data_IF_033491748817
#
_entry.id   IF_033491748817
#
_cell.length_a   1.000
_cell.length_b   1.000
_cell.length_c   1.000
_cell.angle_alpha   90.00
_cell.angle_beta   90.00
_cell.angle_gamma   90.00
#
_symmetry.space_group_name_H-M   'P 1'
#
loop_
_entity.id
_entity.type
_entity.pdbx_description
1 polymer ?
#
# COMPACT_ATOMS: atom_id res chain seq x y z
N UNK A 1 -32.89 18.02 -24.49
CA UNK A 1 -31.02 17.48 -25.05
C UNK A 1 -31.42 16.19 -24.88
N UNK A 2 -30.42 15.85 -26.29
CA UNK A 2 -30.32 14.95 -26.55
C UNK A 2 -28.88 14.00 -25.20
N UNK A 3 -29.43 12.78 -25.33
CA UNK A 3 -28.12 12.35 -23.81
C UNK A 3 -27.17 11.54 -25.23
N UNK A 4 -25.86 12.18 -25.20
CA UNK A 4 -25.31 11.17 -25.70
C UNK A 4 -25.01 9.98 -25.06
N UNK A 5 -25.02 9.04 -26.23
CA UNK A 5 -24.89 7.76 -25.74
C UNK A 5 -23.37 6.89 -26.01
N UNK A 6 -23.24 6.76 -25.14
CA UNK A 6 -21.64 6.51 -24.98
C UNK A 6 -21.54 4.60 -25.32
N UNK A 7 -20.74 5.09 -26.20
CA UNK A 7 -20.22 2.97 -26.54
C UNK A 7 -19.70 1.84 -25.84
N UNK A 8 -19.98 0.81 -26.14
CA UNK A 8 -19.71 -0.27 -24.92
C UNK A 8 -18.59 -1.23 -25.08
N UNK A 9 -18.46 -1.26 -26.50
CA UNK A 9 -17.19 -1.79 -27.03
C UNK A 9 -16.88 -0.88 -28.32
N UNK A 10 -16.11 -1.85 -28.69
CA UNK A 10 -14.66 -0.41 -29.61
C UNK A 10 -15.44 -1.28 -31.21
N UNK A 11 -15.94 -2.38 -31.08
CA UNK A 11 -16.99 -2.48 -32.43
C UNK A 11 -17.91 -2.03 -32.33
N UNK A 12 -18.66 -1.36 -31.51
CA UNK A 12 -19.59 -0.34 -31.64
C UNK A 12 -19.57 1.24 -32.24
N UNK A 13 -18.02 1.89 -31.79
CA UNK A 13 -17.26 2.96 -31.91
C UNK A 13 -16.86 2.72 -33.37
N UNK A 14 -16.46 1.38 -34.25
CA UNK A 14 -16.09 1.36 -35.71
C UNK A 14 -17.65 1.52 -36.57
N UNK A 15 -18.67 1.06 -36.09
CA UNK A 15 -19.51 1.14 -36.72
C UNK A 15 -19.63 0.12 -38.15
N UNK A 16 -19.22 -1.03 -37.76
CA UNK A 16 -19.03 -2.46 -38.94
C UNK A 16 -20.48 -2.45 -39.30
N UNK A 17 -20.64 -2.57 -40.84
CA UNK A 17 -22.23 -2.85 -41.07
C UNK A 17 -22.51 -4.69 -40.73
N UNK A 18 -21.28 -5.18 -40.17
CA UNK A 18 -21.36 -6.76 -39.75
C UNK A 18 -21.94 -6.93 -38.89
N UNK A 19 -21.54 -5.79 -37.68
CA UNK A 19 -21.48 -5.92 -36.33
C UNK A 19 -23.31 -5.75 -36.24
N UNK A 20 -23.70 -4.65 -36.90
CA UNK A 20 -25.42 -4.18 -37.17
C UNK A 20 -26.19 -5.41 -37.55
N UNK A 21 -25.65 -6.29 -38.73
CA UNK A 21 -26.38 -7.31 -38.89
C UNK A 21 -26.77 -8.56 -37.96
N UNK A 22 -25.34 -8.40 -36.73
CA UNK A 22 -25.03 -9.36 -36.12
C UNK A 22 -26.05 -9.22 -35.08
N UNK A 23 -26.59 -8.25 -34.70
CA UNK A 23 -27.34 -7.12 -33.57
C UNK A 23 -28.92 -7.33 -33.70
N UNK A 24 -29.20 -7.86 -35.39
CA UNK A 24 -30.57 -8.07 -35.76
C UNK A 24 -30.61 -9.40 -36.13
N UNK A 25 -30.06 -10.11 -36.12
CA UNK A 25 -30.30 -11.67 -36.16
C UNK A 25 -29.28 -12.46 -35.19
N UNK A 26 -30.57 -12.99 -34.38
CA UNK A 26 -29.97 -14.01 -32.95
C UNK A 26 -29.50 -14.90 -33.26
N UNK A 27 -29.61 -14.98 -35.04
CA UNK A 27 -29.46 -16.81 -35.54
C UNK A 27 -28.74 -16.35 -36.73
N UNK A 28 -27.72 -17.06 -37.37
CA UNK A 28 -27.22 -16.97 -38.81
C UNK A 28 -28.39 -17.15 -39.87
N UNK A 29 -28.02 -16.90 -40.77
CA UNK A 29 -29.00 -17.42 -42.16
C UNK A 29 -28.94 -18.85 -42.82
N UNK A 30 -30.18 -19.57 -42.14
CA UNK A 30 -30.46 -21.16 -42.40
C UNK A 30 -30.37 -21.88 -41.18
N UNK A 31 -30.51 -20.86 -39.91
CA UNK A 31 -31.08 -21.83 -38.67
C UNK A 31 -32.15 -21.66 -38.16
N UNK A 32 -33.30 -20.99 -38.65
CA UNK A 32 -34.48 -20.85 -38.58
C UNK A 32 -35.41 -21.34 -39.64
N UNK A 33 -35.22 -21.87 -40.83
CA UNK A 33 -35.97 -22.47 -41.77
C UNK A 33 -35.96 -23.60 -41.73
N UNK A 34 -37.36 -24.00 -41.28
CA UNK A 34 -37.05 -25.70 -41.31
C UNK A 34 -36.90 -26.26 -42.75
N UNK A 35 -36.11 -27.40 -42.30
CA UNK A 35 -35.37 -27.92 -44.02
C UNK A 35 -37.00 -28.14 -44.77
N UNK A 36 -37.34 -28.06 -45.86
CA UNK A 36 -37.92 -29.01 -46.97
C UNK A 36 -37.37 -30.42 -46.54
N UNK A 37 -38.22 -31.37 -46.72
CA UNK A 37 -38.31 -32.77 -46.25
C UNK A 37 -36.63 -33.17 -47.23
N UNK A 38 -35.60 -33.55 -47.14
CA UNK A 38 -34.33 -33.88 -47.24
C UNK A 38 -34.69 -35.23 -47.44
N UNK A 39 -34.80 -35.84 -48.77
CA UNK A 39 -34.47 -37.23 -49.19
C UNK A 39 -33.09 -37.43 -47.96
N UNK A 40 -33.56 -39.02 -48.31
CA UNK A 40 -32.86 -40.00 -47.19
C UNK A 40 -31.57 -39.79 -48.07
N UNK A 41 -31.20 -39.93 -49.11
CA UNK A 41 -30.15 -40.02 -49.87
C UNK A 41 -29.06 -38.76 -49.37
N UNK A 42 -30.19 -37.40 -49.76
CA UNK A 42 -29.46 -36.15 -49.61
C UNK A 42 -29.08 -36.03 -48.13
N UNK A 43 -29.74 -36.44 -47.11
CA UNK A 43 -29.58 -36.36 -45.68
C UNK A 43 -28.21 -37.13 -45.17
N UNK A 44 -28.20 -38.86 -45.89
CA UNK A 44 -27.01 -39.25 -45.28
C UNK A 44 -25.94 -38.73 -46.24
N UNK A 45 -26.12 -38.00 -47.21
CA UNK A 45 -24.81 -37.45 -47.41
C UNK A 45 -24.37 -36.01 -47.02
N UNK A 46 -25.16 -35.47 -46.36
CA UNK A 46 -24.97 -34.42 -45.20
C UNK A 46 -24.64 -34.61 -43.80
N UNK A 47 -24.77 -36.12 -43.59
CA UNK A 47 -24.55 -36.62 -42.15
C UNK A 47 -23.13 -36.65 -42.46
N UNK A 48 -22.81 -37.91 -43.06
CA UNK A 48 -21.50 -38.20 -43.90
C UNK A 48 -20.37 -36.78 -44.17
N UNK A 49 -20.72 -35.92 -44.49
CA UNK A 49 -19.84 -34.47 -44.97
C UNK A 49 -19.64 -33.88 -43.47
N UNK A 50 -20.56 -33.92 -42.82
CA UNK A 50 -20.40 -33.54 -41.45
C UNK A 50 -19.53 -34.26 -40.64
N UNK A 51 -19.67 -35.50 -40.58
CA UNK A 51 -18.71 -36.61 -40.14
C UNK A 51 -17.79 -36.20 -40.96
N UNK A 52 -17.26 -35.91 -41.84
CA UNK A 52 -15.76 -35.87 -42.31
C UNK A 52 -15.87 -35.03 -41.65
N UNK A 53 -15.91 -33.62 -42.02
CA UNK A 53 -15.46 -32.31 -41.31
C UNK A 53 -15.15 -32.21 -40.10
N UNK A 54 -16.51 -32.34 -39.17
CA UNK A 54 -15.80 -32.67 -37.81
C UNK A 54 -14.80 -34.27 -37.65
N UNK A 55 -14.56 -34.44 -38.24
CA UNK A 55 -13.22 -35.73 -38.28
C UNK A 55 -12.05 -34.93 -38.57
N UNK A 56 -12.17 -34.27 -39.56
CA UNK A 56 -10.63 -32.85 -39.65
C UNK A 56 -10.32 -31.95 -38.76
N UNK A 57 -11.35 -31.38 -37.50
CA UNK A 57 -11.02 -30.80 -36.36
C UNK A 57 -10.09 -31.91 -35.37
N UNK A 58 -10.94 -33.04 -35.14
CA UNK A 58 -10.34 -33.93 -34.25
C UNK A 58 -9.19 -34.62 -34.56
N UNK A 59 -8.44 -33.90 -35.82
CA UNK A 59 -6.93 -34.28 -35.56
C UNK A 59 -6.00 -33.30 -35.91
N UNK A 60 -6.52 -31.60 -35.54
CA UNK A 60 -5.66 -31.03 -35.48
C UNK A 60 -4.47 -31.84 -34.44
N UNK A 61 -3.17 -31.83 -34.77
CA UNK A 61 -2.09 -32.28 -34.15
C UNK A 61 -1.25 -31.55 -32.98
N UNK A 62 -2.70 -31.81 -32.00
CA UNK A 62 -1.82 -31.00 -30.46
C UNK A 62 -0.62 -31.03 -30.64
N UNK A 63 0.01 -29.79 -30.79
CA UNK A 63 1.54 -29.39 -30.78
C UNK A 63 2.33 -30.24 -29.40
N UNK A 64 2.86 -31.04 -29.78
CA UNK A 64 3.50 -31.44 -28.51
C UNK A 64 4.21 -31.16 -27.72
N UNK A 65 3.64 -30.73 -26.34
CA UNK A 65 4.01 -29.95 -25.39
C UNK A 65 5.59 -30.59 -24.73
N UNK A 66 6.56 -29.77 -24.31
CA UNK A 66 7.45 -29.86 -24.08
C UNK A 66 7.82 -30.20 -22.56
N UNK A 67 8.20 -30.98 -22.06
CA UNK A 67 7.95 -30.96 -20.37
C UNK A 67 9.55 -30.98 -20.25
N UNK A 68 9.66 -30.30 -19.67
CA UNK A 68 11.44 -30.01 -19.47
C UNK A 68 11.92 -30.20 -17.71
N UNK A 69 12.82 -31.36 -17.39
CA UNK A 69 13.23 -31.62 -16.01
C UNK A 69 13.91 -30.87 -15.64
N UNK A 70 14.05 -30.83 -14.51
CA UNK A 70 15.50 -29.84 -13.28
C UNK A 70 16.56 -30.64 -13.99
N UNK A 71 18.16 -29.96 -14.40
CA UNK A 71 19.17 -30.38 -14.51
C UNK A 71 20.11 -31.23 -13.67
N UNK A 72 19.64 -30.46 -12.39
CA UNK A 72 19.64 -30.78 -10.68
C UNK A 72 18.43 -30.43 -10.07
N UNK A 73 18.15 -31.42 -9.39
CA UNK A 73 16.63 -31.20 -8.89
C UNK A 73 17.03 -30.46 -7.07
N UNK A 74 16.84 -29.44 -7.25
CA UNK A 74 16.65 -28.91 -5.47
C UNK A 74 15.90 -30.43 -4.59
N UNK A 75 16.97 -30.72 -3.67
CA UNK A 75 16.12 -31.27 -2.44
C UNK A 75 15.27 -31.18 -2.19
N UNK A 76 14.32 -29.79 -1.73
CA UNK A 76 12.97 -29.69 -1.04
C UNK A 76 12.45 -29.06 -2.06
N UNK A 77 12.51 -29.78 -3.46
CA UNK A 77 11.66 -28.63 -4.75
C UNK A 77 10.88 -30.94 -4.72
N UNK A 78 9.36 -31.09 -5.09
CA UNK A 78 8.85 -32.16 -5.01
C UNK A 78 7.66 -31.14 -6.32
N UNK A 79 7.99 -31.45 -7.56
CA UNK A 79 7.21 -30.80 -8.71
C UNK A 79 5.34 -30.96 -8.55
N UNK A 80 5.05 -30.51 -9.12
CA UNK A 80 3.19 -30.18 -7.87
C UNK A 80 2.75 -30.13 -6.79
N UNK A 81 3.97 -30.27 -5.93
CA UNK A 81 3.49 -29.45 -4.41
C UNK A 81 4.10 -28.17 -4.19
N UNK A 82 3.51 -27.44 -3.68
CA UNK A 82 3.77 -25.81 -3.28
C UNK A 82 4.70 -25.80 -2.18
N UNK A 83 5.46 -25.05 -1.72
CA UNK A 83 6.41 -25.15 -0.86
C UNK A 83 5.72 -23.27 -0.12
N UNK A 84 5.81 -23.18 0.99
CA UNK A 84 5.74 -21.94 1.70
C UNK A 84 6.85 -21.24 2.54
N UNK A 85 6.83 -20.10 1.79
CA UNK A 85 7.69 -19.30 2.18
C UNK A 85 7.84 -18.69 3.30
N UNK A 86 8.32 -18.32 4.57
CA UNK A 86 7.67 -17.20 5.40
C UNK A 86 8.69 -15.89 5.07
N UNK A 87 7.74 -14.97 4.63
CA UNK A 87 8.75 -13.82 4.28
C UNK A 87 7.50 -12.18 5.02
N UNK A 88 7.89 -11.16 4.53
CA UNK A 88 7.39 -9.73 4.92
C UNK A 88 6.93 -8.95 3.95
N UNK A 89 6.10 -8.67 3.65
CA UNK A 89 5.32 -7.90 2.41
C UNK A 89 5.32 -5.86 3.13
N UNK A 90 6.19 -5.23 2.72
CA UNK A 90 6.30 -3.74 2.76
C UNK A 90 5.35 -3.14 1.59
N UNK A 91 4.62 -2.04 3.34
CA UNK A 91 3.73 -1.33 2.99
C UNK A 91 3.86 -0.02 3.54
N UNK A 92 4.20 1.47 2.99
CA UNK A 92 4.59 2.26 4.05
C UNK A 92 5.35 2.86 5.13
N UNK A 93 6.64 1.71 4.77
CA UNK A 93 7.37 1.30 5.67
C UNK A 93 7.18 0.59 6.74
N UNK A 94 6.11 0.03 6.94
CA UNK A 94 5.72 -1.33 7.48
C UNK A 94 5.65 -2.39 7.14
N UNK A 95 6.08 -3.66 8.40
CA UNK A 95 5.96 -4.93 7.16
C UNK A 95 4.88 -5.56 7.96
N UNK A 96 4.29 -6.33 7.04
CA UNK A 96 2.88 -7.33 7.39
C UNK A 96 3.69 -8.81 6.72
N UNK A 97 4.03 -9.33 7.77
CA UNK A 97 4.20 -10.75 7.19
C UNK A 97 3.23 -12.05 6.83
N UNK A 98 3.75 -12.39 6.07
CA UNK A 98 3.45 -13.32 5.20
C UNK A 98 3.64 -14.46 4.71
N UNK A 99 3.23 -15.57 3.51
CA UNK A 99 3.47 -16.53 3.37
C UNK A 99 3.60 -16.67 2.08
N UNK A 100 4.50 -16.49 0.96
CA UNK A 100 4.99 -16.57 -0.19
C UNK A 100 4.99 -18.53 -0.57
N UNK A 101 3.54 -18.98 -1.56
CA UNK A 101 3.10 -19.89 -2.05
C UNK A 101 3.96 -19.87 -3.22
N UNK A 102 4.91 -20.96 -3.24
CA UNK A 102 5.98 -21.00 -4.26
C UNK A 102 6.16 -22.48 -5.01
N UNK A 103 5.57 -22.29 -6.29
CA UNK A 103 5.98 -23.65 -7.33
C UNK A 103 6.90 -23.59 -7.94
N UNK A 104 7.67 -24.63 -7.33
CA UNK A 104 9.14 -24.38 -8.65
C UNK A 104 10.09 -23.36 -8.50
N UNK A 105 10.17 -22.91 -7.21
CA UNK A 105 10.85 -22.03 -7.45
C UNK A 105 9.91 -20.25 -7.99
N UNK A 106 8.42 -20.44 -8.17
CA UNK A 106 8.11 -19.36 -8.80
C UNK A 106 7.02 -18.88 -7.44
N UNK A 107 6.83 -17.53 -6.95
CA UNK A 107 5.70 -17.11 -6.16
C UNK A 107 4.30 -17.22 -6.80
N UNK A 108 3.39 -17.90 -6.35
CA UNK A 108 2.19 -17.48 -7.13
C UNK A 108 1.21 -17.15 -6.32
N UNK A 109 0.98 -17.31 -4.99
CA UNK A 109 0.44 -16.44 -4.16
C UNK A 109 0.65 -16.11 -2.90
N UNK A 110 0.29 -14.97 -2.15
CA UNK A 110 0.42 -14.38 -0.76
C UNK A 110 -0.45 -15.00 0.16
N UNK A 111 0.12 -15.78 1.13
CA UNK A 111 -0.91 -15.84 2.27
C UNK A 111 -0.52 -15.36 3.91
N UNK A 112 -1.22 -15.05 4.29
CA UNK A 112 -0.99 -14.02 5.79
C UNK A 112 -0.64 -15.42 6.97
N UNK A 113 0.54 -14.67 7.21
CA UNK A 113 1.78 -15.20 8.30
C UNK A 113 0.86 -15.73 9.73
N UNK A 114 0.51 -16.59 10.13
CA UNK A 114 -0.17 -17.08 11.33
C UNK A 114 0.57 -16.62 12.95
N UNK A 115 1.85 -16.82 12.66
CA UNK A 115 2.34 -16.70 13.47
C UNK A 115 3.28 -14.96 13.89
N UNK A 116 3.00 -14.17 12.58
CA UNK A 116 3.15 -12.98 12.43
C UNK A 116 1.93 -12.01 12.91
N UNK A 117 2.54 -10.90 14.02
CA UNK A 117 1.28 -10.21 14.71
C UNK A 117 0.80 -9.40 14.24
N UNK A 118 1.16 -9.01 13.29
CA UNK A 118 0.72 -7.50 12.27
C UNK A 118 -0.34 -8.60 11.39
N UNK A 119 -0.03 -9.75 10.85
CA UNK A 119 -1.45 -10.75 9.84
C UNK A 119 -1.87 -11.61 10.22
N UNK A 120 -1.96 -12.14 11.65
CA UNK A 120 -2.34 -13.72 12.04
C UNK A 120 -3.34 -14.31 11.23
N UNK A 121 -2.21 -14.79 9.86
CA UNK A 121 -2.89 -15.45 9.08
C UNK A 121 -3.95 -14.77 7.90
N UNK A 122 -3.76 -13.44 7.77
CA UNK A 122 -4.80 -12.90 7.24
C UNK A 122 -3.70 -12.06 6.19
N UNK A 123 -4.17 -11.02 4.66
CA UNK A 123 -3.41 -10.02 3.98
C UNK A 123 -4.56 -9.07 4.16
N UNK A 124 -4.11 -8.27 3.43
CA UNK A 124 -4.50 -6.68 2.83
C UNK A 124 -4.91 -7.33 1.53
N UNK A 125 -5.45 -6.49 0.43
CA UNK A 125 -5.92 -6.30 -1.01
C UNK A 125 -4.16 -5.74 -1.62
N UNK A 126 -2.95 -4.91 -0.92
CA UNK A 126 -1.72 -4.56 -1.56
C UNK A 126 -1.20 -6.34 -1.81
N UNK A 127 -0.95 -6.50 -0.73
CA UNK A 127 -0.14 -8.09 -0.18
C UNK A 127 -1.00 -9.42 -1.03
N UNK A 128 -1.59 -9.23 -1.43
CA UNK A 128 -2.47 -9.92 -1.96
C UNK A 128 -1.98 -9.69 -3.58
N UNK A 129 -2.23 -8.34 -4.09
CA UNK A 129 -2.00 -7.90 -5.26
C UNK A 129 -0.40 -7.86 -5.98
N UNK A 130 0.22 -7.85 -4.68
CA UNK A 130 1.96 -7.54 -5.01
C UNK A 130 2.25 -8.49 -5.67
N UNK A 131 1.35 -10.13 -5.76
CA UNK A 131 2.37 -10.45 -6.45
C UNK A 131 2.12 -10.82 -7.98
N UNK A 132 1.14 -9.89 -8.74
CA UNK A 132 1.30 -9.18 -10.19
C UNK A 132 2.25 -8.59 -9.96
N UNK A 133 2.97 -7.49 -9.43
CA UNK A 133 4.01 -6.79 -9.23
C UNK A 133 4.77 -7.24 -9.66
N UNK A 134 5.51 -8.59 -9.41
CA UNK A 134 6.64 -9.30 -9.10
C UNK A 134 6.42 -9.66 -10.71
N UNK A 135 5.42 -10.27 -11.41
CA UNK A 135 5.88 -10.57 -12.53
C UNK A 135 5.01 -9.33 -13.60
N UNK A 136 5.19 -8.38 -13.48
CA UNK A 136 4.67 -6.92 -14.26
C UNK A 136 5.78 -6.81 -14.93
N UNK A 137 5.17 -6.96 -17.00
CA UNK A 137 6.20 -6.88 -18.03
C UNK A 137 6.69 -5.26 -17.71
N UNK A 138 6.21 -4.71 -17.51
CA UNK A 138 6.56 -3.38 -17.59
C UNK A 138 7.71 -2.84 -16.38
N UNK A 139 7.96 -3.43 -15.58
CA UNK A 139 9.07 -3.46 -14.86
C UNK A 139 10.39 -3.30 -15.12
N UNK A 140 11.31 -2.30 -15.03
CA UNK A 140 12.62 -1.98 -15.19
C UNK A 140 13.49 -3.48 -15.29
N UNK A 141 14.08 -3.75 -16.53
CA UNK A 141 14.54 -4.59 -16.85
C UNK A 141 16.55 -4.50 -17.03
N UNK A 142 16.46 -2.93 -16.83
CA UNK A 142 18.34 -2.76 -17.35
C UNK A 142 18.41 -1.69 -16.35
N UNK A 143 19.73 -1.69 -16.61
CA UNK A 143 19.97 0.03 -16.00
C UNK A 143 19.93 1.13 -16.89
N UNK A 144 19.59 2.39 -17.09
CA UNK A 144 19.17 3.04 -18.19
C UNK A 144 20.48 4.57 -17.34
N UNK A 145 21.02 5.23 -18.49
CA UNK A 145 21.89 6.28 -18.15
C UNK A 145 21.33 6.97 -19.26
N UNK A 146 20.84 8.22 -19.58
CA UNK A 146 20.53 9.62 -20.07
C UNK A 146 19.74 9.16 -21.01
N UNK A 147 18.69 8.34 -20.44
CA UNK A 147 17.82 7.18 -21.61
C UNK A 147 18.19 6.43 -22.77
N UNK A 148 19.44 6.02 -21.91
CA UNK A 148 20.37 4.66 -22.96
C UNK A 148 20.90 3.46 -22.11
N UNK A 149 20.44 2.22 -22.38
CA UNK A 149 20.99 1.07 -21.93
C UNK A 149 22.50 1.01 -21.52
N UNK A 150 22.41 1.00 -20.10
CA UNK A 150 23.89 0.90 -19.37
C UNK A 150 23.93 -0.45 -18.70
N UNK A 151 25.33 -1.09 -18.14
CA UNK A 151 25.66 -1.53 -17.36
C UNK A 151 25.93 -1.31 -16.05
N UNK A 152 25.47 -2.50 -15.30
CA UNK A 152 25.92 -2.06 -13.63
C UNK A 152 27.56 -1.56 -13.39
N UNK A 153 28.32 -2.11 -13.85
CA UNK A 153 29.65 -1.60 -14.07
C UNK A 153 29.91 -0.53 -13.80
N UNK A 154 28.88 -0.40 -15.11
CA UNK A 154 29.16 1.55 -15.46
C UNK A 154 28.82 2.28 -14.69
N UNK A 155 27.50 1.97 -13.94
CA UNK A 155 26.86 2.76 -12.70
C UNK A 155 28.36 2.17 -12.12
N UNK A 156 28.10 1.69 -11.69
CA UNK A 156 29.28 1.24 -10.09
C UNK A 156 30.42 2.39 -10.06
N UNK A 157 31.26 2.30 -11.83
CA UNK A 157 32.31 2.93 -11.49
C UNK A 157 32.09 4.54 -11.90
N UNK A 158 30.54 5.50 -12.01
CA UNK A 158 30.49 6.75 -12.42
C UNK A 158 30.22 6.85 -11.02
N UNK A 159 28.94 6.12 -10.16
CA UNK A 159 28.84 6.77 -8.95
C UNK A 159 30.03 6.54 -8.00
N UNK A 160 30.90 5.47 -8.27
CA UNK A 160 32.45 5.87 -7.14
C UNK A 160 33.16 7.09 -7.50
N UNK A 161 33.33 7.42 -8.72
CA UNK A 161 33.67 8.59 -9.16
C UNK A 161 33.62 10.03 -8.20
N UNK A 162 31.78 9.79 -8.67
CA UNK A 162 31.38 11.14 -8.05
C UNK A 162 31.28 10.98 -6.15
N UNK A 163 31.31 9.96 -5.46
CA UNK A 163 31.33 9.24 -4.41
C UNK A 163 33.46 9.86 -3.98
N UNK A 164 34.21 9.45 -4.53
CA UNK A 164 35.79 10.04 -4.18
C UNK A 164 35.82 11.57 -4.18
N UNK A 165 35.09 12.51 -4.89
CA UNK A 165 34.77 13.41 -5.52
C UNK A 165 33.88 14.42 -3.32
N UNK A 166 33.39 13.61 -3.38
CA UNK A 166 32.53 13.92 -2.12
C UNK A 166 33.22 13.48 -0.60
N UNK A 167 34.73 12.16 -1.09
CA UNK A 167 35.16 11.98 0.19
C UNK A 167 36.23 13.70 0.68
N UNK A 168 36.57 14.37 -0.28
CA UNK A 168 37.31 15.36 -0.46
C UNK A 168 36.79 16.31 0.56
N UNK A 169 35.57 16.55 0.50
CA UNK A 169 34.62 17.50 1.00
C UNK A 169 33.91 16.92 1.94
N UNK A 170 33.58 15.65 2.59
CA UNK A 170 33.17 14.60 3.84
C UNK A 170 32.03 14.83 3.48
N UNK A 171 31.36 14.71 2.13
CA UNK A 171 29.75 14.67 1.44
C UNK A 171 28.76 15.69 1.29
N UNK A 172 29.69 17.25 1.32
CA UNK A 172 29.13 18.14 1.19
C UNK A 172 28.36 18.04 -0.10
N UNK A 173 27.01 18.22 -0.40
CA UNK A 173 26.33 18.31 -1.21
C UNK A 173 25.58 16.45 -1.50
N UNK A 174 26.09 16.00 -0.75
CA UNK A 174 24.96 14.36 -0.83
C UNK A 174 24.21 14.33 -0.02
N UNK A 175 23.12 14.54 -1.27
CA UNK A 175 22.00 13.76 -0.21
C UNK A 175 21.26 12.25 -0.79
N UNK A 176 20.03 11.86 0.31
CA UNK A 176 19.77 10.36 0.22
C UNK A 176 18.41 10.48 0.19
N UNK A 177 17.40 10.37 -0.29
CA UNK A 177 16.14 10.63 -0.27
C UNK A 177 15.30 9.10 -0.34
N UNK A 178 14.80 8.40 0.61
CA UNK A 178 13.99 7.19 0.77
C UNK A 178 12.52 7.34 0.66
N UNK A 179 11.81 6.51 0.85
CA UNK A 179 10.57 5.88 1.54
C UNK A 179 10.47 5.60 2.75
N UNK A 180 9.86 5.11 3.82
CA UNK A 180 9.99 5.09 5.10
C UNK A 180 10.79 3.64 5.45
N UNK A 181 11.68 4.02 6.13
CA UNK A 181 12.68 2.89 6.26
C UNK A 181 12.48 2.21 8.24
N UNK A 182 12.19 1.22 7.91
CA UNK A 182 12.10 0.38 9.25
C UNK A 182 12.94 -0.58 9.40
N UNK A 183 13.41 -1.09 8.19
CA UNK A 183 14.28 -2.06 8.17
C UNK A 183 15.37 -1.76 9.35
N UNK A 184 16.17 -2.42 10.01
CA UNK A 184 17.38 -2.49 10.90
C UNK A 184 18.78 -2.29 9.85
N UNK A 185 18.68 -3.39 9.14
CA UNK A 185 19.85 -3.65 7.89
C UNK A 185 20.37 -2.88 7.23
N UNK A 186 19.03 -2.12 6.77
CA UNK A 186 18.90 -0.76 5.92
C UNK A 186 19.68 0.20 6.36
N UNK A 187 18.93 0.77 7.47
CA UNK A 187 19.17 1.83 8.67
C UNK A 187 20.68 1.79 9.36
N UNK A 188 21.31 0.53 9.13
CA UNK A 188 22.53 0.35 9.54
C UNK A 188 23.30 0.24 8.46
N UNK A 189 23.07 0.45 7.29
CA UNK A 189 24.04 0.46 6.77
C UNK A 189 24.03 2.14 5.88
N UNK A 190 22.77 2.83 6.05
CA UNK A 190 22.71 4.46 5.74
C UNK A 190 23.22 4.97 6.79
N UNK A 191 23.16 4.54 8.65
CA UNK A 191 24.52 5.18 9.28
C UNK A 191 25.88 4.99 8.83
N UNK A 192 26.03 3.77 8.26
CA UNK A 192 28.00 3.65 8.12
C UNK A 192 28.17 4.23 6.70
N UNK A 193 27.52 4.31 6.32
CA UNK A 193 27.46 5.87 4.84
C UNK A 193 27.61 7.27 5.80
N UNK A 194 26.57 7.65 6.36
CA UNK A 194 26.52 9.09 6.85
C UNK A 194 27.68 8.93 7.81
N UNK A 195 28.45 7.93 8.40
CA UNK A 195 29.37 8.12 9.27
C UNK A 195 30.45 8.17 8.17
N UNK A 196 30.66 7.72 7.18
CA UNK A 196 31.97 8.08 6.55
C UNK A 196 31.68 9.46 5.57
N UNK A 197 30.61 9.86 5.27
CA UNK A 197 30.16 11.10 4.29
C UNK A 197 29.71 12.15 5.76
N UNK A 198 29.92 12.71 6.66
CA UNK A 198 29.70 13.79 7.71
C UNK A 198 28.55 14.39 7.51
N UNK A 199 28.67 15.36 6.12
CA UNK A 199 27.81 16.45 5.45
C UNK A 199 26.99 16.26 4.73
N UNK A 200 26.81 14.82 4.60
CA UNK A 200 25.76 13.67 3.87
C UNK A 200 24.06 13.94 4.77
N UNK A 201 23.35 14.18 3.78
CA UNK A 201 21.98 14.05 4.80
C UNK A 201 21.05 13.06 3.89
N UNK A 202 20.20 12.25 5.34
CA UNK A 202 19.34 11.15 4.26
C UNK A 202 18.16 12.07 5.33
N UNK A 203 16.99 12.04 3.89
CA UNK A 203 16.00 12.48 3.73
C UNK A 203 14.64 11.06 3.94
N UNK A 204 13.26 11.50 4.50
CA UNK A 204 12.22 10.58 4.07
C UNK A 204 11.10 11.01 3.98
N UNK A 205 10.64 10.10 3.01
CA UNK A 205 9.03 11.08 2.69
C UNK A 205 8.18 9.80 1.73
N UNK A 206 7.15 9.33 2.73
CA UNK A 206 6.00 9.27 1.86
C UNK A 206 4.93 9.94 1.82
N UNK A 207 4.01 10.10 0.62
CA UNK A 207 3.11 10.64 0.66
C UNK A 207 1.74 10.65 1.44
N UNK A 208 1.71 9.37 2.16
CA UNK A 208 0.62 9.06 2.91
C UNK A 208 1.62 8.30 4.76
N UNK A 209 1.90 9.57 5.25
CA UNK A 209 2.56 9.48 6.82
C UNK A 209 1.79 9.71 7.77
N UNK A 210 2.56 9.65 8.90
CA UNK A 210 1.88 9.95 10.51
C UNK A 210 2.73 10.95 10.74
N UNK A 211 2.92 12.03 9.96
CA UNK A 211 4.07 13.09 10.51
C UNK A 211 3.27 14.12 11.87
N UNK A 212 1.75 14.22 11.54
CA UNK A 212 0.75 14.53 12.56
C UNK A 212 1.10 13.67 14.08
N UNK A 213 0.92 12.66 14.18
CA UNK A 213 0.83 11.80 15.12
C UNK A 213 2.50 11.98 15.70
N UNK A 214 3.76 12.27 14.86
CA UNK A 214 4.93 12.72 15.13
C UNK A 214 5.08 13.78 16.02
N UNK A 215 5.11 15.02 14.89
CA UNK A 215 4.27 16.44 16.02
C UNK A 215 3.66 15.97 16.78
N UNK A 216 2.34 15.31 17.31
CA UNK A 216 1.88 15.38 18.38
C UNK A 216 2.50 14.34 19.63
N UNK A 217 3.16 13.31 19.58
CA UNK A 217 3.97 12.96 19.75
C UNK A 217 5.49 13.21 20.73
N UNK A 218 6.17 13.97 19.78
CA UNK A 218 7.00 15.03 20.16
C UNK A 218 6.61 16.10 20.88
N UNK A 219 5.61 16.73 20.91
CA UNK A 219 5.06 18.05 21.98
C UNK A 219 4.98 17.43 23.16
N UNK A 220 3.59 15.95 23.58
CA UNK A 220 3.21 15.64 24.74
C UNK A 220 4.27 14.58 25.63
N UNK A 221 4.99 13.91 24.78
CA UNK A 221 6.50 13.18 25.64
C UNK A 221 7.85 13.86 25.42
N UNK A 222 7.92 14.64 24.56
CA UNK A 222 9.38 15.45 24.14
C UNK A 222 9.99 14.53 23.68
N UNK A 223 9.82 13.11 22.93
CA UNK A 223 10.56 12.86 22.07
C UNK A 223 8.92 11.85 20.75
N UNK A 224 9.41 11.25 19.97
CA UNK A 224 8.49 10.54 19.13
C UNK A 224 8.53 9.36 19.80
N UNK A 225 7.34 8.79 19.64
CA UNK A 225 6.49 7.85 20.30
C UNK A 225 5.43 7.16 18.93
N UNK A 226 5.56 5.83 19.00
CA UNK A 226 4.17 5.11 18.04
C UNK A 226 3.03 4.85 19.13
N UNK A 227 2.03 4.96 18.36
CA UNK A 227 1.13 4.35 19.72
C UNK A 227 0.23 3.34 18.61
N UNK A 228 0.50 1.90 19.79
CA UNK A 228 0.23 0.58 19.77
C UNK A 228 -1.30 0.51 19.99
N UNK A 229 -2.11 -0.04 19.26
CA UNK A 229 -3.57 -0.11 19.88
C UNK A 229 -3.80 -1.55 19.97
N UNK A 230 -4.62 -2.21 21.20
CA UNK A 230 -5.35 -3.49 21.53
C UNK A 230 -6.58 -3.16 21.19
N UNK A 231 -7.61 -3.45 20.15
CA UNK A 231 -8.19 -3.18 19.72
C UNK A 231 -9.39 -4.36 20.26
N UNK A 232 -8.86 -5.82 20.59
CA UNK A 232 -9.27 -6.59 21.25
C UNK A 232 -9.51 -6.27 22.61
N UNK A 233 -9.16 -5.48 23.44
CA UNK A 233 -9.12 -5.19 25.01
C UNK A 233 -10.39 -3.78 24.72
N UNK A 234 -10.98 -3.74 23.66
CA UNK A 234 -12.03 -2.30 24.20
C UNK A 234 -13.52 -2.45 23.80
N UNK A 235 -14.12 -2.11 24.43
CA UNK A 235 -15.32 -2.25 24.55
C UNK A 235 -15.91 -1.23 24.05
N UNK A 236 -15.66 0.20 23.90
CA UNK A 236 -16.30 1.52 23.19
C UNK A 236 -14.93 2.14 22.56
N UNK A 237 -15.14 2.12 21.36
CA UNK A 237 -14.00 2.86 20.40
C UNK A 237 -14.73 4.11 20.23
N UNK A 238 -13.85 5.22 19.94
CA UNK A 238 -13.98 6.34 18.83
C UNK A 238 -12.86 6.34 18.22
N UNK A 239 -13.34 6.84 16.84
CA UNK A 239 -12.53 7.08 15.70
C UNK A 239 -12.57 8.22 15.74
N UNK A 240 -11.85 9.67 15.77
CA UNK A 240 -11.54 10.26 15.08
C UNK A 240 -10.75 10.55 13.81
N UNK A 241 -11.59 10.66 12.41
CA UNK A 241 -11.52 10.25 11.01
C UNK A 241 -10.23 9.24 10.79
N UNK A 242 -10.52 8.82 11.42
CA UNK A 242 -9.08 7.06 11.59
C UNK A 242 -9.92 6.09 11.04
N UNK A 243 -9.28 5.71 9.61
CA UNK A 243 -10.07 4.31 9.16
C UNK A 243 -8.42 3.42 9.40
N UNK A 244 -8.91 2.68 11.02
CA UNK A 244 -8.07 2.33 11.39
C UNK A 244 -8.29 0.32 11.11
N UNK A 245 -8.95 0.25 10.20
CA UNK A 245 -9.69 -1.23 9.59
C UNK A 245 -9.31 -1.54 8.27
N UNK A 246 -8.66 -0.34 7.89
CA UNK A 246 -7.90 -0.20 6.15
C UNK A 246 -6.44 0.10 5.74
N UNK A 247 -6.52 1.68 6.48
CA UNK A 247 -5.56 2.17 5.45
C UNK A 247 -4.20 2.29 6.77
N UNK A 248 -4.33 2.62 8.01
CA UNK A 248 -3.55 2.13 9.07
C UNK A 248 -2.52 1.56 8.97
N UNK A 249 -1.01 1.39 10.12
CA UNK A 249 -0.33 0.36 10.50
C UNK A 249 -0.74 -0.34 11.08
N UNK A 250 -1.10 -2.08 10.73
CA UNK A 250 -2.01 -2.95 11.30
C UNK A 250 -3.22 -3.10 11.64
N UNK A 251 -3.75 -2.08 10.43
CA UNK A 251 -5.38 -2.63 10.01
C UNK A 251 -5.61 -3.84 9.87
N UNK A 252 -4.76 -5.05 9.04
CA UNK A 252 -5.15 -6.03 8.97
C UNK A 252 -5.29 -7.26 10.82
N UNK A 253 -4.40 -6.58 11.75
CA UNK A 253 -4.45 -7.08 13.01
C UNK A 253 -5.86 -6.90 13.59
N UNK A 254 -5.93 -5.33 13.32
CA UNK A 254 -6.87 -4.34 13.96
C UNK A 254 -8.35 -4.98 13.35
N UNK A 255 -8.54 -4.71 12.28
CA UNK A 255 -9.47 -5.40 11.63
C UNK A 255 -10.02 -6.76 12.36
N UNK A 256 -9.48 -7.79 12.48
CA UNK A 256 -9.33 -9.29 12.99
C UNK A 256 -9.72 -9.27 14.52
N UNK A 257 -8.70 -8.24 15.29
CA UNK A 257 -9.05 -7.91 16.40
C UNK A 257 -10.68 -7.40 17.16
N UNK A 258 -10.89 -6.04 16.13
CA UNK A 258 -12.29 -5.77 15.81
C UNK A 258 -13.48 -6.81 15.85
N UNK A 259 -13.59 -7.32 15.03
CA UNK A 259 -14.44 -8.52 14.30
C UNK A 259 -14.50 -9.46 15.44
N UNK A 260 -13.40 -9.88 16.14
CA UNK A 260 -13.31 -10.96 16.91
C UNK A 260 -14.29 -10.76 18.79
N UNK A 261 -14.60 -9.09 18.72
CA UNK A 261 -15.22 -8.49 19.67
C UNK A 261 -17.08 -8.38 18.63
N UNK A 262 -17.32 -8.85 17.65
CA UNK A 262 -18.35 -8.73 17.07
C UNK A 262 -19.19 -10.02 16.90
N UNK A 263 -18.51 -11.28 17.08
CA UNK A 263 -18.59 -12.56 16.64
C UNK A 263 -19.84 -12.76 18.18
N UNK A 264 -20.98 -12.81 18.55
CA UNK A 264 -21.66 -12.79 19.21
C UNK A 264 -21.95 -14.37 19.22
N UNK A 265 -22.14 -15.45 20.37
CA UNK A 265 -23.01 -16.47 20.00
C UNK A 265 -24.23 -16.46 20.66
N UNK A 266 -25.36 -17.23 20.23
CA UNK A 266 -26.51 -17.28 21.06
C UNK A 266 -26.72 -17.69 22.36
N UNK A 267 -27.09 -15.93 22.48
CA UNK A 267 -27.24 -15.80 24.27
C UNK A 267 -26.02 -14.74 24.77
N UNK A 268 -25.29 -14.64 23.92
CA UNK A 268 -23.78 -13.47 24.28
C UNK A 268 -24.75 -12.06 23.68
N UNK A 269 -25.02 -11.45 24.30
CA UNK A 269 -25.10 -9.81 24.15
C UNK A 269 -24.13 -9.05 24.01
N UNK A 270 -23.09 -9.17 24.17
CA UNK A 270 -21.66 -8.34 24.21
C UNK A 270 -20.89 -8.19 22.82
N UNK A 271 -21.18 -6.61 22.50
CA UNK A 271 -20.31 -6.38 21.05
C UNK A 271 -19.55 -5.03 21.42
N UNK A 272 -18.36 -4.81 21.17
CA UNK A 272 -17.85 -3.63 20.96
C UNK A 272 -18.38 -2.84 20.39
N UNK A 273 -18.47 -1.43 20.43
CA UNK A 273 -19.29 -0.05 20.03
C UNK A 273 -18.58 0.56 19.81
N UNK A 274 -18.65 0.80 18.25
CA UNK A 274 -17.66 1.80 17.94
C UNK A 274 -18.69 2.81 16.93
N UNK A 275 -17.56 4.31 17.54
CA UNK A 275 -18.45 5.61 17.14
C UNK A 275 -16.93 5.91 16.49
N UNK A 276 -17.94 6.91 15.20
CA UNK A 276 -16.61 7.08 14.30
C UNK A 276 -17.58 8.40 13.66
N UNK A 277 -16.66 10.07 13.71
CA UNK A 277 -16.15 10.89 13.84
C UNK A 277 -15.61 10.95 12.61
N UNK A 278 -15.90 11.09 11.43
CA UNK A 278 -15.23 11.17 9.93
C UNK A 278 -15.66 12.06 8.81
N UNK A 279 -15.36 12.65 8.09
CA UNK A 279 -15.85 14.04 7.04
C UNK A 279 -16.02 12.50 5.63
N UNK A 280 -15.25 11.45 5.28
CA UNK A 280 -15.53 10.73 4.37
C UNK A 280 -15.85 9.81 4.58
N UNK A 281 -17.15 8.81 3.61
CA UNK A 281 -17.00 7.31 3.95
C UNK A 281 -16.16 6.55 4.32
N UNK A 282 -15.67 5.99 5.15
CA UNK A 282 -14.52 5.06 5.19
C UNK A 282 -14.82 3.59 5.49
N UNK A 283 -13.97 2.47 5.80
CA UNK A 283 -14.50 1.26 5.75
C UNK A 283 -14.79 0.97 7.08
N UNK A 284 -13.53 1.77 8.21
CA UNK A 284 -13.87 1.77 9.48
C UNK A 284 -15.66 2.80 9.35
N UNK A 285 -16.19 3.56 9.25
CA UNK A 285 -17.51 4.37 9.01
C UNK A 285 -18.61 3.40 8.71
N UNK A 286 -18.35 2.27 8.01
CA UNK A 286 -19.34 1.45 7.26
C UNK A 286 -19.30 0.45 8.39
N UNK A 287 -18.48 0.23 9.10
CA UNK A 287 -18.36 -0.69 10.53
C UNK A 287 -19.34 -0.02 11.52
N UNK A 288 -19.19 1.01 12.04
CA UNK A 288 -19.80 1.77 13.04
C UNK A 288 -20.59 1.80 13.25
N UNK A 289 -20.85 1.60 14.68
CA UNK A 289 -22.54 1.26 14.98
C UNK A 289 -23.15 2.85 15.47
N UNK A 290 -22.58 4.19 15.38
CA UNK A 290 -22.45 5.58 15.48
C UNK A 290 -21.91 6.18 14.86
N UNK A 291 -22.09 6.34 13.29
CA UNK A 291 -21.36 7.33 12.27
C UNK A 291 -22.17 8.71 12.58
N UNK A 292 -21.34 9.61 12.26
CA UNK A 292 -21.45 11.07 12.35
C UNK A 292 -20.72 11.91 11.39
N UNK A 293 -20.95 12.17 9.98
CA UNK A 293 -20.34 13.14 9.55
C UNK A 293 -19.98 14.09 9.87
N UNK A 294 -18.53 14.95 9.45
CA UNK A 294 -18.37 16.19 10.54
C UNK A 294 -17.35 16.60 9.10
N UNK A 295 -17.53 17.82 8.84
CA UNK A 295 -16.21 18.19 8.37
C UNK A 295 -14.85 18.56 9.03
N UNK A 296 -14.13 17.86 8.08
CA UNK A 296 -12.50 17.51 8.50
C UNK A 296 -11.65 19.09 9.14
N UNK A 297 -12.50 20.03 9.14
CA UNK A 297 -12.15 21.15 9.87
C UNK A 297 -12.79 20.97 11.43
N UNK A 298 -13.88 20.74 11.56
CA UNK A 298 -15.06 20.91 12.82
C UNK A 298 -14.49 19.35 13.37
N UNK A 299 -13.38 18.33 13.11
CA UNK A 299 -13.05 17.14 14.03
C UNK A 299 -12.29 17.99 14.63
N UNK A 300 -11.48 18.58 14.78
CA UNK A 300 -10.84 19.37 16.27
C UNK A 300 -11.32 19.85 17.38
N UNK A 301 -12.71 20.59 16.76
CA UNK A 301 -14.10 21.34 17.84
C UNK A 301 -14.84 20.26 18.67
N UNK A 302 -14.78 18.68 17.51
CA UNK A 302 -15.59 17.89 18.29
C UNK A 302 -15.07 17.17 19.02
N UNK A 303 -14.02 17.37 19.00
CA UNK A 303 -12.63 16.42 20.05
C UNK A 303 -12.47 16.97 20.99
N UNK A 304 -12.30 18.36 20.91
CA UNK A 304 -11.98 19.54 22.35
C UNK A 304 -13.57 18.99 23.26
N UNK A 305 -14.50 19.54 21.99
CA UNK A 305 -16.15 19.09 22.84
C UNK A 305 -15.46 18.01 23.86
N UNK A 306 -16.05 16.85 23.06
CA UNK A 306 -15.42 15.38 23.95
C UNK A 306 -14.44 15.52 24.97
N UNK A 307 -12.98 16.05 24.92
CA UNK A 307 -12.39 16.24 25.58
C UNK A 307 -13.12 16.72 27.03
N UNK A 308 -13.40 18.00 26.76
CA UNK A 308 -14.00 19.01 27.86
C UNK A 308 -14.78 18.23 28.82
N UNK A 309 -16.03 17.35 27.89
CA UNK A 309 -16.95 16.88 28.18
C UNK A 309 -16.31 15.70 29.34
N UNK A 310 -15.39 15.07 28.92
CA UNK A 310 -14.63 13.84 29.75
C UNK A 310 -14.03 14.29 30.99
N UNK A 311 -13.48 15.70 31.33
CA UNK A 311 -12.86 16.67 32.00
C UNK A 311 -14.24 16.42 32.87
N UNK A 312 -15.44 17.14 33.15
CA UNK A 312 -16.24 17.85 33.91
C UNK A 312 -17.67 17.00 33.61
N UNK A 313 -18.24 17.67 34.48
CA UNK A 313 -19.90 17.00 34.54
C UNK A 313 -20.92 17.47 33.66
N UNK A 314 -20.78 18.31 32.64
CA UNK A 314 -21.79 19.60 31.64
C UNK A 314 -22.15 18.65 30.51
N UNK A 315 -23.24 18.54 30.56
CA UNK A 315 -24.18 18.03 29.26
C UNK A 315 -23.42 19.12 28.07
N UNK A 316 -23.28 18.34 26.81
CA UNK A 316 -22.68 19.72 25.87
C UNK A 316 -23.67 20.36 24.85
N UNK A 317 -24.82 19.69 25.53
CA UNK A 317 -26.27 20.25 24.14
C UNK A 317 -26.38 19.17 23.46
N UNK A 318 -25.55 18.11 23.12
CA UNK A 318 -25.59 17.68 21.81
C UNK A 318 -25.55 16.11 22.26
N UNK A 319 -26.74 15.32 22.18
CA UNK A 319 -27.13 14.10 22.93
C UNK A 319 -26.49 13.02 22.22
N UNK A 320 -26.00 13.13 20.73
CA UNK A 320 -24.85 11.84 20.72
C UNK A 320 -23.32 11.80 21.34
N UNK A 321 -23.23 13.39 21.49
CA UNK A 321 -21.73 13.44 21.94
C UNK A 321 -22.17 13.24 23.89
N UNK A 322 -23.11 13.34 24.43
CA UNK A 322 -23.37 12.96 25.78
C UNK A 322 -23.77 11.77 25.78
N UNK A 323 -24.30 10.46 24.86
CA UNK A 323 -24.24 9.27 24.77
C UNK A 323 -22.85 9.15 24.55
N UNK A 324 -21.89 9.48 23.18
CA UNK A 324 -20.49 8.47 23.03
C UNK A 324 -19.79 9.35 24.79
N UNK A 325 -20.24 10.39 25.79
CA UNK A 325 -19.17 10.40 26.57
C UNK A 325 -19.17 9.49 27.98
N UNK A 326 -20.83 8.80 28.16
CA UNK A 326 -21.50 8.23 29.10
C UNK A 326 -20.90 6.98 28.56
N UNK A 327 -20.54 6.82 27.59
CA UNK A 327 -20.33 4.94 27.19
C UNK A 327 -18.60 4.89 27.47
N UNK A 328 -17.73 6.44 26.74
CA UNK A 328 -16.51 6.27 27.43
C UNK A 328 -16.44 5.76 28.52
N UNK A 329 -17.11 7.03 29.69
CA UNK A 329 -16.91 6.86 31.21
C UNK A 329 -17.21 5.56 31.54
N UNK A 330 -18.29 4.64 31.37
CA UNK A 330 -18.82 3.60 31.94
C UNK A 330 -17.52 2.34 31.44
N UNK A 331 -16.82 2.78 30.29
CA UNK A 331 -16.00 2.10 29.45
C UNK A 331 -14.38 2.44 30.05
N UNK A 332 -14.29 2.57 31.25
CA UNK A 332 -12.69 3.26 31.55
C UNK A 332 -11.76 2.08 31.81
N UNK A 333 -10.84 2.48 31.20
CA UNK A 333 -9.54 1.43 30.89
C UNK A 333 -9.90 0.21 29.92
N UNK A 334 -11.05 0.41 29.44
CA UNK A 334 -11.70 -0.64 28.02
C UNK A 334 -12.19 0.33 27.39
N UNK A 335 -11.55 1.45 26.36
CA UNK A 335 -12.29 1.88 25.70
C UNK A 335 -11.09 2.37 24.60
N UNK A 336 -11.25 2.95 23.97
CA UNK A 336 -10.21 3.37 23.12
C UNK A 336 -10.41 4.67 22.39
N UNK A 337 -9.38 5.76 22.01
CA UNK A 337 -9.44 6.76 21.43
C UNK A 337 -8.68 6.74 19.97
N UNK A 338 -8.58 6.90 19.07
CA UNK A 338 -7.83 6.87 17.85
C UNK A 338 -8.00 8.41 16.89
N UNK A 339 -6.96 8.39 16.73
CA UNK A 339 -6.93 9.53 15.61
C UNK A 339 -6.64 9.28 13.90
N UNK A 340 -7.24 9.38 13.25
CA UNK A 340 -6.75 9.02 11.67
C UNK A 340 -5.19 10.04 11.32
N UNK A 341 -4.33 9.67 10.80
CA UNK A 341 -3.19 10.36 10.31
C UNK A 341 -3.36 11.59 9.09
N UNK A 342 -4.07 11.73 8.97
CA UNK A 342 -4.74 13.12 7.93
C UNK A 342 -5.17 14.22 8.71
N UNK A 343 -5.67 13.98 10.05
CA UNK A 343 -5.85 15.02 11.06
C UNK A 343 -4.99 16.11 11.36
N UNK A 344 -5.23 17.24 12.40
CA UNK A 344 -4.13 18.22 12.07
C UNK A 344 -3.26 17.26 13.51
N UNK A 345 -2.36 17.65 14.06
CA UNK A 345 -1.41 16.84 15.28
C UNK A 345 -2.14 17.11 16.56
N UNK A 346 -3.15 18.41 16.84
CA UNK A 346 -3.92 18.90 18.01
C UNK A 346 -4.93 17.98 18.21
N UNK A 347 -5.48 16.97 17.06
CA UNK A 347 -6.55 16.00 17.41
C UNK A 347 -5.73 14.89 17.98
N UNK A 348 -4.49 14.48 17.55
CA UNK A 348 -3.71 13.67 18.03
C UNK A 348 -3.52 13.76 19.53
N UNK A 349 -3.18 15.30 19.65
CA UNK A 349 -3.04 15.45 21.25
C UNK A 349 -3.95 15.08 22.28
N UNK A 350 -5.27 15.83 21.41
CA UNK A 350 -6.49 15.28 22.24
C UNK A 350 -6.88 13.93 22.61
N UNK A 351 -6.74 12.92 21.49
CA UNK A 351 -6.63 11.61 21.33
C UNK A 351 -6.20 10.61 22.98
N UNK A 352 -4.65 11.48 22.53
CA UNK A 352 -3.53 10.66 23.69
C UNK A 352 -4.11 10.76 24.79
N UNK A 353 -4.56 12.61 25.15
CA UNK A 353 -4.88 13.42 26.52
C UNK A 353 -6.42 12.61 27.28
N UNK A 354 -7.58 12.04 26.23
CA UNK A 354 -8.91 11.36 26.38
C UNK A 354 -8.24 9.68 26.43
N UNK A 355 -7.42 9.28 26.42
CA UNK A 355 -6.70 7.82 26.27
C UNK A 355 -6.17 7.65 27.59
N UNK A 356 -5.57 8.68 27.84
CA UNK A 356 -4.88 9.26 29.72
C UNK A 356 -6.07 9.31 30.78
N UNK A 357 -6.99 10.51 30.11
CA UNK A 357 -8.13 10.36 31.29
C UNK A 357 -9.01 9.32 31.49
N UNK A 358 -9.03 8.57 30.36
CA UNK A 358 -10.01 7.33 30.63
C UNK A 358 -8.98 5.88 31.16
N UNK A 359 -7.74 6.34 31.45
CA UNK A 359 -6.94 5.36 31.87
C UNK A 359 -7.08 3.79 31.18
N UNK A 360 -6.56 4.44 29.80
CA UNK A 360 -6.33 3.29 28.96
C UNK A 360 -5.22 2.90 28.35
N UNK A 361 -3.98 4.11 29.12
CA UNK A 361 -2.05 3.38 28.88
C UNK A 361 -2.53 2.33 29.44
N UNK A 362 -1.41 1.58 28.75
CA UNK A 362 -1.02 -0.06 29.32
C UNK A 362 -2.21 -0.86 29.18
N UNK A 363 -3.48 -0.26 28.61
CA UNK A 363 -4.60 -1.17 28.37
C UNK A 363 -4.64 -1.29 27.22
N UNK A 364 -5.39 -0.48 26.34
CA UNK A 364 -6.02 -0.67 25.01
C UNK A 364 -5.16 0.17 24.42
N UNK A 365 -4.05 1.18 24.62
CA UNK A 365 -3.28 1.46 24.27
C UNK A 365 -1.88 1.70 25.06
N UNK A 366 -0.77 1.03 23.63
CA UNK A 366 0.47 0.90 24.52
C UNK A 366 1.58 2.22 23.77
N UNK A 367 2.79 2.74 24.44
CA UNK A 367 3.17 3.92 23.90
C UNK A 367 4.50 3.10 23.73
N UNK A 368 5.42 3.11 22.33
CA UNK A 368 6.81 2.27 22.10
C UNK A 368 7.24 3.61 21.41
N UNK A 369 8.80 2.62 21.84
CA UNK A 369 9.79 3.77 20.70
C UNK A 369 9.23 3.55 19.32
N UNK A 370 9.56 4.09 18.35
CA UNK A 370 9.34 4.66 16.88
C UNK A 370 9.90 3.39 16.22
N UNK A 371 9.22 2.88 15.26
CA UNK A 371 9.31 1.57 14.79
C UNK A 371 10.51 1.61 13.22
N UNK A 372 10.74 3.35 13.03
CA UNK A 372 11.85 3.85 12.65
C UNK A 372 12.98 3.94 12.90
N UNK A 373 14.16 3.87 12.56
CA UNK A 373 15.25 4.03 13.48
C UNK A 373 16.01 5.17 13.48
N UNK A 374 15.40 5.91 12.32
CA UNK A 374 15.77 7.64 11.83
C UNK A 374 14.04 8.40 12.02
N UNK A 375 13.08 8.45 13.13
CA UNK A 375 11.77 9.11 12.83
C UNK A 375 12.25 10.11 12.78
N UNK A 376 11.37 10.94 11.88
CA UNK A 376 11.72 12.49 11.25
C UNK A 376 9.99 12.65 10.86
N UNK A 377 10.11 14.05 11.28
CA UNK A 377 8.60 14.65 9.81
C UNK A 377 9.09 14.67 8.96
N UNK A 378 8.53 14.01 7.94
CA UNK A 378 8.62 13.53 6.66
C UNK A 378 8.67 14.70 5.54
N UNK A 379 7.30 15.46 5.78
CA UNK A 379 7.34 16.35 5.18
C UNK A 379 8.37 17.96 4.99
N UNK A 380 8.80 17.63 6.54
CA UNK A 380 9.31 19.20 6.63
C UNK A 380 10.83 18.37 6.26
N UNK A 381 11.12 17.06 6.44
CA UNK A 381 12.13 16.43 5.62
C UNK A 381 12.27 17.25 4.04
N UNK A 382 11.10 16.85 3.62
CA UNK A 382 11.29 17.12 2.19
C UNK A 382 11.50 18.11 1.72
N UNK A 383 10.79 19.37 2.06
CA UNK A 383 10.66 20.59 2.26
C UNK A 383 12.19 21.12 2.26
N UNK A 384 12.94 20.48 3.18
CA UNK A 384 13.93 20.92 3.75
C UNK A 384 15.32 20.25 2.12
N UNK A 385 15.03 19.16 1.91
CA UNK A 385 15.92 18.90 0.68
C UNK A 385 15.67 19.93 -0.53
N UNK A 386 14.19 20.21 -0.36
CA UNK A 386 13.87 21.13 -1.65
C UNK A 386 14.23 22.77 -1.60
N UNK A 387 14.68 22.76 -0.72
CA UNK A 387 14.90 24.55 -0.30
C UNK A 387 16.80 24.09 -0.25
N UNK A 388 17.14 22.79 -0.38
CA UNK A 388 18.73 22.27 -0.57
C UNK A 388 19.48 22.68 -2.01
N UNK A 389 17.87 22.01 -2.99
CA UNK A 389 17.83 21.69 -4.47
C UNK A 389 18.03 23.22 -4.58
N UNK A 390 17.17 24.09 -4.48
CA UNK A 390 17.14 25.40 -4.65
C UNK A 390 17.64 26.09 -4.32
N UNK A 391 18.64 26.29 -3.47
CA UNK A 391 19.90 26.94 -3.20
C UNK A 391 21.14 26.59 -3.49
N UNK A 392 20.98 25.22 -4.75
CA UNK A 392 22.06 24.45 -5.31
C UNK A 392 23.16 23.77 -4.49
N UNK A 393 22.70 23.74 -3.11
CA UNK A 393 23.32 22.60 -2.21
C UNK A 393 23.09 21.45 -2.32
N UNK A 394 22.64 20.68 -3.39
CA UNK A 394 22.64 19.58 -3.42
C UNK A 394 23.53 18.95 -5.14
N UNK A 395 24.01 18.72 -5.06
CA UNK A 395 24.87 17.61 -6.59
C UNK A 395 24.89 16.73 -6.71
N UNK A 396 24.54 15.64 -5.71
CA UNK A 396 24.45 14.39 -5.83
C UNK A 396 23.21 13.60 -5.17
N UNK A 397 22.26 13.73 -5.44
CA UNK A 397 20.89 13.39 -5.04
C UNK A 397 20.69 11.27 -5.58
N UNK A 398 20.73 10.29 -4.26
CA UNK A 398 20.01 9.44 -5.03
C UNK A 398 19.14 8.77 -3.88
N UNK A 399 17.54 9.01 -4.71
CA UNK A 399 16.24 8.16 -4.56
C UNK A 399 16.25 7.05 -4.12
N UNK A 400 15.95 6.10 -3.74
CA UNK A 400 15.69 4.76 -3.19
C UNK A 400 13.88 4.49 -3.13
N UNK A 401 13.59 4.25 -4.10
CA UNK A 401 11.80 3.60 -4.40
C UNK A 401 11.10 4.73 -3.90
N UNK A 402 10.16 4.99 -4.15
CA UNK A 402 8.97 6.49 -4.20
C UNK A 402 9.27 7.05 -5.72
N UNK A 403 8.23 8.00 -5.67
CA UNK A 403 8.02 8.68 -6.93
C UNK A 403 7.67 10.11 -6.46
N UNK A 404 8.61 11.05 -6.23
CA UNK A 404 8.83 12.30 -5.64
C UNK A 404 8.30 13.61 -6.55
N UNK A 405 8.69 12.74 -8.11
CA UNK A 405 7.93 13.84 -8.63
C UNK A 405 6.92 14.03 -8.93
N UNK A 406 6.12 12.79 -8.53
CA UNK A 406 4.89 12.82 -8.62
C UNK A 406 4.09 13.01 -7.69
N UNK A 407 4.90 12.25 -6.43
CA UNK A 407 3.59 12.15 -5.11
C UNK A 407 3.87 13.54 -4.16
N UNK A 408 5.11 14.19 -5.01
CA UNK A 408 5.53 15.44 -3.50
C UNK A 408 4.56 16.67 -4.03
N UNK A 409 4.03 17.34 -2.77
CA UNK A 409 3.09 18.52 -3.23
C UNK A 409 3.37 19.46 -3.94
N UNK A 410 2.70 19.75 -4.58
CA UNK A 410 2.51 20.79 -5.63
C UNK A 410 3.21 22.28 -5.40
N UNK A 411 2.99 22.83 -4.57
CA UNK A 411 3.61 23.92 -3.71
C UNK A 411 5.40 24.00 -3.52
N UNK A 412 5.77 22.90 -3.22
CA UNK A 412 7.14 22.49 -3.35
C UNK A 412 8.07 22.69 -4.61
N UNK A 413 6.77 22.84 -5.61
CA UNK A 413 7.92 22.41 -7.10
C UNK A 413 8.86 21.29 -6.84
N UNK A 414 9.14 20.52 -6.39
CA UNK A 414 10.05 19.25 -6.74
C UNK A 414 10.96 18.98 -7.76
N UNK A 415 9.45 18.88 -8.72
CA UNK A 415 10.92 19.01 -9.92
C UNK A 415 11.72 19.75 -10.51
N UNK A 416 11.08 20.42 -10.19
CA UNK A 416 11.76 22.32 -11.05
C UNK A 416 13.03 22.51 -9.83
N UNK A 417 13.57 21.97 -9.06
CA UNK A 417 14.36 21.85 -7.86
C UNK A 417 15.05 20.38 -8.46
N UNK A 418 14.50 19.85 -8.11
CA UNK A 418 14.84 18.02 -8.74
C UNK A 418 15.64 18.31 -10.56
N UNK A 419 15.64 19.11 -11.20
CA UNK A 419 16.43 19.05 -12.31
C UNK A 419 17.12 20.30 -12.35
N UNK A 420 17.74 20.62 -11.64
CA UNK A 420 19.16 21.71 -10.85
C UNK A 420 19.66 20.41 -10.36
N UNK A 421 19.62 19.29 -9.98
CA UNK A 421 20.56 18.58 -9.39
C UNK A 421 21.60 18.00 -10.47
N UNK A 422 23.26 18.04 -10.02
CA UNK A 422 23.98 17.60 -10.99
C UNK A 422 24.42 15.98 -11.48
N UNK A 423 23.86 15.17 -10.00
CA UNK A 423 24.02 14.17 -10.61
C UNK A 423 22.66 13.32 -9.74
N UNK A 424 21.91 12.39 -10.39
CA UNK A 424 20.32 11.99 -10.20
C UNK A 424 20.56 10.42 -10.51
N UNK A 425 20.06 10.00 -9.40
CA UNK A 425 19.75 8.47 -9.30
C UNK A 425 18.68 7.97 -8.94
N UNK A 426 18.12 7.46 -9.97
CA UNK A 426 16.97 6.69 -8.98
C UNK A 426 17.29 5.08 -8.75
N UNK A 427 17.11 4.81 -8.07
CA UNK A 427 16.52 2.79 -7.51
C UNK A 427 14.96 2.62 -7.51
N UNK A 428 14.47 1.91 -8.51
CA UNK A 428 13.01 1.77 -8.30
C UNK A 428 12.41 0.36 -9.59
N UNK A 429 11.81 0.43 -8.80
CA UNK A 429 11.11 -1.25 -9.68
C UNK A 429 10.33 -0.69 -11.10
N UNK A 430 9.82 0.27 -11.26
CA UNK A 430 8.85 0.78 -12.63
C UNK A 430 10.07 2.23 -12.95
N UNK A 431 10.38 2.60 -14.40
CA UNK A 431 10.23 4.02 -15.01
C UNK A 431 9.54 4.54 -14.72
N UNK A 432 9.38 5.49 -13.53
CA UNK A 432 8.42 6.57 -13.32
C UNK A 432 8.95 7.60 -13.71
N UNK A 433 7.86 9.06 -13.21
CA UNK A 433 8.00 10.28 -13.37
C UNK A 433 9.30 10.80 -13.13
N UNK A 434 9.71 9.88 -11.80
CA UNK A 434 10.98 10.46 -11.38
C UNK A 434 12.31 9.72 -12.05
N UNK A 435 12.42 8.75 -12.45
CA UNK A 435 13.22 8.02 -13.54
C UNK A 435 13.53 9.15 -14.54
N UNK A 436 12.20 9.83 -15.09
CA UNK A 436 12.13 10.68 -16.05
C UNK A 436 13.11 12.02 -16.09
N UNK A 437 13.68 12.25 -14.83
CA UNK A 437 14.28 13.28 -14.51
C UNK A 437 15.80 13.01 -14.11
N UNK A 438 16.26 11.82 -13.86
CA UNK A 438 17.13 11.16 -13.63
C UNK A 438 18.18 10.80 -14.54
N UNK A 439 19.36 10.81 -14.43
CA UNK A 439 20.72 10.31 -14.88
C UNK A 439 20.51 8.85 -15.22
N UNK A 440 20.83 8.36 -14.05
CA UNK A 440 20.78 6.79 -13.47
C UNK A 440 19.47 6.16 -13.42
N UNK A 441 18.89 5.51 -13.72
CA UNK A 441 17.69 4.29 -13.30
C UNK A 441 18.07 3.13 -13.11
N UNK A 442 18.20 2.60 -12.06
CA UNK A 442 18.29 1.44 -11.77
C UNK A 442 17.25 0.29 -10.96
N UNK A 443 17.36 -0.44 -12.07
CA UNK A 443 15.90 -1.66 -11.90
C UNK A 443 16.27 -2.43 -9.92
N UNK A 444 14.99 -1.54 -9.24
CA UNK A 444 15.15 -2.31 -8.15
C UNK A 444 14.51 -3.89 -8.15
N UNK A 445 14.76 -4.66 -7.29
CA UNK A 445 14.40 -5.94 -6.95
C UNK A 445 13.39 -5.90 -6.21
N UNK A 446 12.13 -6.78 -6.74
CA UNK A 446 10.84 -6.88 -5.70
C UNK A 446 11.62 -7.19 -4.27
N UNK A 447 10.52 -7.52 -3.62
CA UNK A 447 10.61 -7.72 -2.07
C UNK A 447 10.96 -9.62 -2.05
N UNK A 448 9.94 -10.01 -2.95
CA UNK A 448 9.93 -11.72 -3.21
C UNK A 448 11.45 -12.21 -4.04
N UNK A 449 12.23 -10.98 -4.48
CA UNK A 449 13.67 -11.31 -5.42
C UNK A 449 14.85 -10.94 -4.40
N UNK A 450 14.26 -10.30 -3.41
CA UNK A 450 15.71 -9.51 -2.35
C UNK A 450 15.80 -10.06 -0.84
N UNK A 451 17.28 -10.17 -0.46
CA UNK A 451 17.11 -10.67 1.04
C UNK A 451 17.09 -9.12 1.51
N UNK A 452 16.97 -9.08 2.97
CA UNK A 452 15.92 -7.83 3.59
C UNK A 452 15.48 -8.37 4.94
N UNK A 453 15.54 -7.72 5.94
CA UNK A 453 14.37 -7.34 7.21
C UNK A 453 13.46 -6.38 7.18
N UNK A 454 12.79 -6.04 7.94
CA UNK A 454 11.36 -5.25 8.21
C UNK A 454 10.63 -5.17 9.67
N UNK A 455 10.46 -4.14 9.99
CA UNK A 455 9.76 -4.36 11.27
C UNK A 455 8.11 -3.79 11.09
N UNK A 456 7.42 -4.53 12.09
CA UNK A 456 5.98 -4.32 11.99
C UNK A 456 5.35 -3.22 13.41
#
# INVERSE_FOLDING_TARGET
MKADRFWRTLEEYSNFEEFQRSLLDEFPPGVSERPAFLHRREFLSLVSASLAFAGLTSCAPTVPEKIVPYVRPPEEIVPGRPLFFATAFPLGGYGLGVLAESHMGRPTKIEGNPDHPASLGSTDAFAQASILSLYDPDRSKVIVNGGRISTWDAFITALATELEAKRLNKGEGLRFLTETVTSPTVALQLRRILEQFPAAQWHQYEPVNSDSARAASRTMFGKYVDARYHVEKADVILSLDADFLLSMPGHVRHAREFASRRRTQPGENRMNRLYVLESTPSITGAKADHRRPVRSSDIYVMASRIADALGGKTSTGDAWVDALVRDLQSARGKSLVIAGPQQRPEVHVLAHAMNAALGNIGQTIEYIDPVEPNPVEQLESLKQLTRDMQNGAVDLLLVVGGNPVYTAPADLEFAKHFANVRVRVHLALYEDETSDFCHWHIPETHYLESWGDIRS
#
